data_IF_946576836209
#
_entry.id   IF_946576836209
#
_cell.length_a   1.000
_cell.length_b   1.000
_cell.length_c   1.000
_cell.angle_alpha   90.00
_cell.angle_beta   90.00
_cell.angle_gamma   90.00
#
_symmetry.space_group_name_H-M   'P 1'
#
loop_
_entity.id
_entity.type
_entity.pdbx_description
1 polymer ?
#
# COMPACT_ATOMS: atom_id res chain seq x y z
N UNK A 1 52.94 30.00 3.53
CA UNK A 1 51.45 30.43 3.43
C UNK A 1 50.48 29.98 2.45
N UNK A 2 51.15 29.35 0.93
CA UNK A 2 50.77 28.74 -0.02
C UNK A 2 49.91 27.12 0.14
N UNK A 3 50.23 26.59 1.33
CA UNK A 3 49.38 24.75 1.32
C UNK A 3 48.26 25.14 2.22
N UNK A 4 48.19 26.11 3.11
CA UNK A 4 46.82 26.05 3.95
C UNK A 4 45.71 26.28 3.06
N UNK A 5 45.61 27.28 2.24
CA UNK A 5 44.90 27.86 1.21
C UNK A 5 44.21 26.77 0.20
N UNK A 6 45.25 26.08 -0.16
CA UNK A 6 44.88 24.63 -1.47
C UNK A 6 44.32 23.82 -0.39
N UNK A 7 44.60 22.96 1.03
CA UNK A 7 43.75 22.54 1.82
C UNK A 7 42.69 22.87 1.91
N UNK A 8 42.28 23.39 1.91
CA UNK A 8 41.06 24.20 2.72
C UNK A 8 39.92 24.46 1.60
N UNK A 9 40.13 24.29 0.56
CA UNK A 9 39.34 25.01 -0.95
C UNK A 9 39.08 23.25 -1.41
N UNK A 10 40.63 22.88 -1.37
CA UNK A 10 40.26 21.34 -1.50
C UNK A 10 39.26 19.84 -0.49
N UNK A 11 39.31 20.20 0.40
CA UNK A 11 38.23 20.11 1.85
C UNK A 11 36.63 20.48 1.37
N UNK A 12 36.33 21.90 1.28
CA UNK A 12 35.25 22.33 1.05
C UNK A 12 34.47 21.82 -0.26
N UNK A 13 35.44 21.27 -1.00
CA UNK A 13 35.08 20.86 -2.51
C UNK A 13 34.47 19.36 -2.08
N UNK A 14 35.33 18.53 -1.41
CA UNK A 14 34.64 17.35 -0.97
C UNK A 14 33.55 17.55 -0.27
N UNK A 15 33.35 18.54 1.13
CA UNK A 15 32.38 18.03 1.56
C UNK A 15 31.02 18.44 0.91
N UNK A 16 31.52 19.88 -0.39
CA UNK A 16 29.85 19.95 -1.26
C UNK A 16 29.27 19.01 -1.85
N UNK A 17 30.36 17.82 -2.59
CA UNK A 17 30.13 16.65 -3.23
C UNK A 17 28.97 15.55 -2.10
N UNK A 18 29.68 15.55 -1.26
CA UNK A 18 29.33 14.70 -0.09
C UNK A 18 27.79 15.02 -0.03
N UNK A 19 27.27 16.30 0.51
CA UNK A 19 26.38 17.30 0.45
C UNK A 19 25.49 16.97 -0.63
N UNK A 20 25.85 17.00 -1.85
CA UNK A 20 24.72 17.19 -3.00
C UNK A 20 24.56 15.31 -3.62
N UNK A 21 25.27 14.58 -2.88
CA UNK A 21 25.12 13.66 -3.08
C UNK A 21 24.02 12.96 -2.33
N UNK A 22 24.14 13.36 -0.61
CA UNK A 22 23.14 12.99 0.20
C UNK A 22 21.60 13.74 -0.04
N UNK A 23 21.70 14.57 -0.46
CA UNK A 23 20.30 15.24 -1.13
C UNK A 23 19.96 14.67 -2.28
N UNK A 24 20.62 14.26 -2.92
CA UNK A 24 20.58 13.43 -4.25
C UNK A 24 19.59 12.01 -3.52
N UNK A 25 20.08 11.73 -2.91
CA UNK A 25 19.59 10.56 -2.29
C UNK A 25 18.39 10.54 -1.41
N UNK A 26 18.30 11.57 -0.52
CA UNK A 26 17.20 12.25 0.13
C UNK A 26 16.04 12.34 -0.94
N UNK A 27 15.94 13.24 -2.00
CA UNK A 27 15.20 13.66 -3.06
C UNK A 27 14.83 12.31 -4.06
N UNK A 28 15.33 11.10 -4.10
CA UNK A 28 15.58 9.96 -4.83
C UNK A 28 14.63 8.95 -4.16
N UNK A 29 14.63 9.04 -2.36
CA UNK A 29 13.63 8.46 -1.46
C UNK A 29 12.68 9.05 -1.72
N UNK A 30 12.62 10.61 -1.33
CA UNK A 30 11.31 11.39 -1.79
C UNK A 30 10.39 11.02 -3.15
N UNK A 31 10.80 10.81 -4.44
CA UNK A 31 10.34 11.04 -5.30
C UNK A 31 9.80 9.37 -5.23
N UNK A 32 10.55 8.38 -4.60
CA UNK A 32 10.28 7.00 -5.02
C UNK A 32 8.99 6.69 -3.97
N UNK A 33 8.46 7.52 -3.27
CA UNK A 33 7.26 7.88 -2.35
C UNK A 33 5.94 8.60 -3.34
N UNK A 34 6.03 9.02 -4.78
CA UNK A 34 5.45 9.23 -5.51
C UNK A 34 5.10 8.81 -7.02
N UNK A 35 5.15 7.05 -6.44
CA UNK A 35 5.10 6.67 -8.11
C UNK A 35 3.37 6.49 -7.60
N UNK A 36 2.51 6.96 -9.05
CA UNK A 36 0.95 6.83 -8.54
C UNK A 36 0.44 5.37 -8.38
N UNK A 37 -0.10 5.43 -7.18
CA UNK A 37 -0.09 4.68 -6.20
C UNK A 37 -1.27 3.45 -7.28
N UNK A 38 -0.98 2.48 -8.58
CA UNK A 38 -1.68 2.38 -8.92
C UNK A 38 -1.79 0.82 -9.50
N UNK A 39 -2.59 0.13 -9.70
CA UNK A 39 -2.60 -1.78 -10.23
C UNK A 39 -3.21 -1.90 -11.18
N UNK A 40 -2.92 -3.24 -12.20
CA UNK A 40 -3.43 -3.34 -13.24
C UNK A 40 -4.58 -4.29 -12.69
N UNK A 41 -5.58 -4.02 -13.15
CA UNK A 41 -6.63 -5.17 -12.93
C UNK A 41 -7.86 -4.89 -14.21
N UNK A 42 -7.66 -6.53 -14.20
CA UNK A 42 -8.69 -6.56 -15.41
C UNK A 42 -8.03 -6.02 -16.99
N UNK A 43 -6.34 -5.38 -17.17
CA UNK A 43 -6.07 -4.87 -17.98
C UNK A 43 -6.20 -3.18 -17.49
N UNK A 44 -7.04 -2.55 -16.76
CA UNK A 44 -7.49 -1.11 -16.31
C UNK A 44 -6.29 -1.02 -15.28
N UNK A 45 -6.00 0.29 -15.35
CA UNK A 45 -5.11 1.09 -14.35
C UNK A 45 -6.48 1.68 -13.30
N UNK A 46 -6.21 1.27 -12.22
CA UNK A 46 -6.81 1.03 -11.07
C UNK A 46 -6.18 2.09 -9.65
N UNK A 47 -6.53 3.26 -9.43
CA UNK A 47 -6.00 3.66 -8.48
C UNK A 47 -6.06 3.11 -7.11
N UNK A 48 -5.15 2.84 -6.34
CA UNK A 48 -5.52 2.60 -4.72
C UNK A 48 -5.15 3.10 -3.92
N UNK A 49 -5.54 4.45 -3.71
CA UNK A 49 -6.13 5.91 -3.27
C UNK A 49 -7.11 5.26 -2.13
N UNK A 50 -7.30 5.33 -1.34
CA UNK A 50 -8.55 5.28 -0.27
C UNK A 50 -8.62 6.30 0.62
N UNK A 51 -9.19 7.62 0.76
CA UNK A 51 -9.55 8.11 1.75
C UNK A 51 -11.03 8.42 2.34
N UNK A 52 -11.81 7.57 1.78
CA UNK A 52 -13.46 7.08 2.15
C UNK A 52 -13.80 6.15 1.44
N UNK A 53 -14.73 6.13 1.85
CA UNK A 53 -16.15 5.39 1.33
C UNK A 53 -16.19 4.94 0.32
N UNK A 54 -16.21 5.85 -0.52
CA UNK A 54 -16.74 5.84 -2.09
C UNK A 54 -15.59 6.25 -2.95
N UNK A 55 -14.05 5.81 -2.05
CA UNK A 55 -12.74 5.70 -2.86
C UNK A 55 -12.68 4.12 -3.09
N UNK A 56 -13.22 3.59 -2.11
CA UNK A 56 -13.50 1.61 -1.58
C UNK A 56 -14.11 1.09 -2.49
N UNK A 57 -15.60 1.57 -2.72
CA UNK A 57 -16.60 1.23 -3.72
C UNK A 57 -16.11 1.47 -4.97
N UNK A 58 -15.60 2.65 -5.39
CA UNK A 58 -14.84 2.68 -6.58
C UNK A 58 -13.70 1.72 -6.65
N UNK A 59 -13.03 1.74 -6.04
CA UNK A 59 -12.24 0.09 -6.29
C UNK A 59 -12.64 -1.34 -6.43
N UNK A 60 -13.52 -1.32 -5.60
CA UNK A 60 -14.68 -2.60 -6.28
C UNK A 60 -15.48 -2.53 -7.32
N UNK A 61 -15.66 -1.58 -7.93
CA UNK A 61 -16.32 -1.54 -8.87
C UNK A 61 -15.21 -1.52 -10.17
N UNK A 62 -14.48 -1.01 -10.05
CA UNK A 62 -13.15 -1.52 -10.77
C UNK A 62 -12.54 -2.60 -10.85
N UNK A 63 -12.96 -3.46 -9.59
CA UNK A 63 -12.77 -5.20 -9.71
C UNK A 63 -14.13 -5.92 -10.49
N UNK A 64 -15.16 -5.17 -10.88
CA UNK A 64 -16.25 -5.70 -11.53
C UNK A 64 -17.33 -6.25 -10.82
N UNK A 65 -16.88 -5.34 -9.69
CA UNK A 65 -18.78 -5.48 -8.87
C UNK A 65 -19.41 -4.29 -8.84
N UNK A 66 -20.58 -4.36 -9.46
CA UNK A 66 -21.43 -3.41 -10.22
C UNK A 66 -22.05 -2.52 -9.18
N UNK A 67 -22.48 -3.09 -7.72
CA UNK A 67 -23.44 -2.87 -6.70
C UNK A 67 -22.56 -2.79 -5.39
N UNK A 68 -21.46 -2.73 -4.90
CA UNK A 68 -21.37 -2.95 -3.77
C UNK A 68 -21.81 -1.92 -2.66
N UNK A 69 -22.31 -2.78 -1.71
CA UNK A 69 -23.15 -2.33 -0.31
C UNK A 69 -22.38 -2.34 1.00
N UNK A 70 -22.03 -0.80 1.32
CA UNK A 70 -21.36 -0.71 2.50
C UNK A 70 -22.19 -1.68 3.60
N UNK A 71 -21.62 -2.59 4.50
CA UNK A 71 -21.90 -3.26 5.56
C UNK A 71 -21.63 -2.73 6.95
N UNK A 72 -20.22 -2.37 7.35
CA UNK A 72 -19.39 -1.75 8.10
C UNK A 72 -17.78 -1.47 7.94
N UNK A 73 -17.45 -0.74 8.54
CA UNK A 73 -16.26 -0.81 8.93
C UNK A 73 -15.51 -0.89 10.15
N UNK A 74 -14.18 -1.33 10.53
CA UNK A 74 -13.34 -1.15 11.58
C UNK A 74 -12.21 -0.79 11.81
N UNK A 75 -11.67 -0.33 12.50
CA UNK A 75 -10.03 -0.21 12.98
C UNK A 75 -9.64 -1.62 13.32
N UNK A 76 -8.30 -1.79 12.46
CA UNK A 76 -7.45 -2.92 12.95
C UNK A 76 -6.38 -2.74 13.03
N UNK A 77 -5.00 -3.80 13.72
CA UNK A 77 -4.02 -2.91 13.58
C UNK A 77 -2.69 -4.47 12.78
N UNK A 78 -2.41 -3.88 11.88
CA UNK A 78 -1.68 -5.19 11.24
C UNK A 78 -0.73 -5.84 11.83
N UNK A 79 -0.56 -6.78 12.39
CA UNK A 79 0.33 -7.69 13.39
C UNK A 79 1.88 -7.46 13.09
N UNK A 80 2.47 -6.64 13.92
CA UNK A 80 4.06 -7.03 14.05
C UNK A 80 4.96 -7.94 13.98
N UNK A 81 4.23 -9.04 14.74
CA UNK A 81 4.95 -10.52 14.29
C UNK A 81 3.61 -11.65 13.85
N UNK A 82 4.08 -12.11 13.00
CA UNK A 82 3.61 -13.01 11.98
C UNK A 82 3.61 -14.40 12.33
N UNK A 83 2.56 -15.06 12.59
CA UNK A 83 2.51 -16.92 12.37
C UNK A 83 2.48 -17.22 11.22
N UNK A 84 1.93 -18.45 10.82
CA UNK A 84 2.15 -18.79 9.54
C UNK A 84 0.54 -18.78 8.84
N UNK A 85 -0.43 -18.63 9.35
CA UNK A 85 -1.48 -18.13 9.28
C UNK A 85 -1.26 -16.51 8.45
N UNK A 86 -0.63 -15.20 8.67
CA UNK A 86 -0.82 -13.77 8.59
C UNK A 86 0.28 -14.15 7.18
N UNK A 87 1.27 -14.91 7.23
CA UNK A 87 2.38 -14.95 6.05
C UNK A 87 2.12 -15.51 5.00
N UNK A 88 0.76 -16.79 5.27
CA UNK A 88 0.07 -17.83 3.85
C UNK A 88 -1.14 -16.33 3.62
N UNK A 89 -1.82 -15.28 4.34
CA UNK A 89 -2.51 -14.31 4.12
C UNK A 89 -1.87 -13.55 3.45
N UNK A 90 -0.63 -12.69 3.80
CA UNK A 90 0.09 -12.32 2.95
C UNK A 90 0.41 -12.46 1.80
N UNK A 91 0.66 -13.83 1.48
CA UNK A 91 1.67 -14.19 0.34
C UNK A 91 -0.07 -14.55 -0.76
N UNK A 92 -1.15 -14.64 -0.09
CA UNK A 92 -2.65 -14.71 -1.51
C UNK A 92 -2.19 -13.03 -1.61
N UNK A 93 -1.87 -12.10 -0.37
CA UNK A 93 -2.16 -10.76 -1.32
C UNK A 93 -1.17 -9.99 -2.08
N UNK A 94 -0.54 -10.75 -2.15
CA UNK A 94 1.05 -10.65 -2.84
C UNK A 94 0.83 -11.14 -4.11
N UNK A 95 0.37 -12.11 -4.71
CA UNK A 95 -0.24 -12.83 -5.97
C UNK A 95 -1.43 -11.65 -6.49
N UNK A 96 -1.75 -11.07 -5.28
CA UNK A 96 -2.72 -9.70 -6.51
C UNK A 96 -1.93 -8.39 -6.04
N UNK A 97 -0.84 -8.39 -5.95
CA UNK A 97 -0.42 -6.93 -6.03
C UNK A 97 -0.05 -6.21 -4.93
N UNK A 98 -0.96 -6.61 -3.78
CA UNK A 98 -0.80 -6.10 -2.23
C UNK A 98 0.74 -6.84 -1.63
N UNK A 99 1.06 -5.97 -0.50
CA UNK A 99 2.09 -6.43 0.24
C UNK A 99 1.97 -5.79 2.10
N UNK A 100 1.39 -6.68 3.05
CA UNK A 100 1.35 -6.13 3.89
C UNK A 100 2.31 -5.97 5.21
N UNK A 101 3.92 -6.64 4.28
CA UNK A 101 4.92 -6.25 5.10
C UNK A 101 5.57 -5.03 5.85
N UNK A 102 5.08 -3.92 4.77
CA UNK A 102 5.49 -2.45 5.06
C UNK A 102 3.97 -1.88 6.04
N UNK A 103 3.16 -2.79 6.30
CA UNK A 103 1.89 -2.10 7.27
C UNK A 103 2.48 -2.80 8.66
N UNK A 104 3.04 -3.54 8.69
CA UNK A 104 3.50 -3.85 10.42
C UNK A 104 3.51 -3.32 11.38
N UNK A 105 2.67 -3.50 12.15
CA UNK A 105 1.97 -2.69 13.94
C UNK A 105 1.83 -1.26 13.36
N UNK A 106 1.19 -1.18 12.13
CA UNK A 106 0.24 0.19 11.61
C UNK A 106 -1.10 -0.02 11.88
N UNK A 107 -1.62 0.80 11.93
CA UNK A 107 -3.56 0.57 11.70
C UNK A 107 -3.69 1.05 10.57
N UNK A 108 -4.92 -0.22 10.25
CA UNK A 108 -5.20 -0.04 8.63
C UNK A 108 -7.02 0.07 9.30
N UNK A 109 -8.11 0.56 8.38
CA UNK A 109 -8.97 0.29 8.83
C UNK A 109 -9.57 -1.10 7.27
N UNK A 110 -10.54 -1.51 8.21
CA UNK A 110 -11.41 -2.99 7.39
C UNK A 110 -12.66 -2.89 6.76
N UNK A 111 -12.90 -2.01 6.01
CA UNK A 111 -14.60 -2.41 5.04
C UNK A 111 -14.69 -3.37 4.74
N UNK A 112 -16.10 -3.73 5.34
CA UNK A 112 -16.78 -4.56 4.76
C UNK A 112 -17.90 -4.30 4.00
N UNK A 113 -18.20 -4.82 2.53
CA UNK A 113 -19.65 -4.42 1.76
C UNK A 113 -19.93 -6.08 1.51
N UNK A 114 -21.04 -6.30 0.73
CA UNK A 114 -21.88 -6.68 0.11
C UNK A 114 -21.81 -6.51 -1.72
N UNK A 115 -20.77 -7.49 -2.32
CA UNK A 115 -20.66 -7.48 -3.26
C UNK A 115 -21.30 -8.72 -4.41
N UNK A 116 -22.44 -9.28 -3.71
CA UNK A 116 -23.08 -10.19 -4.99
C UNK A 116 -24.11 -11.02 -4.04
N UNK A 117 -24.71 -11.85 -4.36
CA UNK A 117 -26.21 -12.64 -3.43
C UNK A 117 -25.81 -13.95 -1.95
N UNK A 118 -24.06 -13.86 -2.50
CA UNK A 118 -23.74 -14.92 -1.62
C UNK A 118 -22.18 -14.26 -0.93
N UNK A 119 -21.37 -13.31 -1.36
CA UNK A 119 -20.16 -12.73 -1.18
C UNK A 119 -20.06 -11.36 -0.69
N UNK A 120 -19.51 -11.54 0.47
CA UNK A 120 -18.93 -10.24 0.70
C UNK A 120 -17.13 -9.82 0.36
N UNK A 121 -17.30 -8.45 0.10
CA UNK A 121 -15.76 -8.37 0.17
C UNK A 121 -15.00 -7.05 1.41
N UNK A 122 -13.92 -7.85 1.55
CA UNK A 122 -12.79 -7.10 2.74
C UNK A 122 -12.19 -6.23 2.44
N UNK A 123 -11.92 -5.11 1.99
CA UNK A 123 -10.65 -4.19 1.87
C UNK A 123 -10.38 -3.64 3.01
N UNK A 124 -8.56 -3.98 2.85
CA UNK A 124 -8.30 -3.46 4.15
C UNK A 124 -7.40 -1.99 3.61
N UNK A 125 -7.68 -0.80 4.16
CA UNK A 125 -6.53 0.72 3.58
C UNK A 125 -5.95 1.11 4.95
N UNK A 126 -5.08 1.39 4.61
CA UNK A 126 -4.03 2.02 5.58
C UNK A 126 -3.20 3.34 5.07
N UNK A 127 -2.93 4.27 5.69
CA UNK A 127 -2.03 5.49 4.86
C UNK A 127 -2.87 5.86 3.76
N UNK A 128 -4.09 6.23 3.72
CA UNK A 128 -5.18 6.44 2.21
C UNK A 128 -5.18 5.83 1.15
N UNK A 129 -4.58 4.17 1.23
CA UNK A 129 -4.00 3.13 0.40
C UNK A 129 -4.40 1.98 1.02
N UNK A 130 -5.38 1.46 -0.31
CA UNK A 130 -5.22 -0.21 0.12
C UNK A 130 -4.21 -0.81 -0.35
N UNK A 131 -4.42 -1.95 0.74
CA UNK A 131 -3.44 -2.58 1.16
C UNK A 131 -3.46 -3.84 0.72
N UNK A 132 -4.82 -5.00 1.02
CA UNK A 132 -5.29 -6.15 0.82
C UNK A 132 -6.96 -5.86 0.47
N UNK A 133 -6.77 -6.87 -0.14
CA UNK A 133 -8.60 -7.10 -0.57
C UNK A 133 -9.11 -8.61 -0.61
N UNK A 134 -10.08 -9.02 -0.85
CA UNK A 134 -10.71 -10.13 -0.93
C UNK A 134 -11.72 -10.59 -0.87
N UNK A 135 -12.53 -11.74 -1.39
CA UNK A 135 -14.18 -11.83 -1.21
C UNK A 135 -14.48 -12.96 -0.71
N UNK A 136 -15.48 -13.32 0.07
CA UNK A 136 -15.51 -14.36 1.12
C UNK A 136 -17.04 -14.62 1.02
N UNK A 137 -17.06 -16.14 0.86
CA UNK A 137 -19.01 -16.48 1.51
C UNK A 137 -18.86 -15.60 2.64
N UNK A 138 -20.45 -15.63 2.35
CA UNK A 138 -21.29 -14.61 3.36
C UNK A 138 -21.08 -16.04 5.12
N UNK A 139 -20.62 -17.35 4.73
CA UNK A 139 -20.20 -18.25 6.07
C UNK A 139 -19.38 -18.13 6.52
N UNK A 140 -18.25 -17.11 5.67
CA UNK A 140 -17.42 -17.16 5.98
C UNK A 140 -15.61 -18.55 5.91
N UNK A 141 -16.34 -18.99 4.84
CA UNK A 141 -15.59 -20.64 4.80
C UNK A 141 -14.60 -20.89 3.88
N UNK A 142 -15.04 -19.54 3.07
CA UNK A 142 -14.17 -19.17 1.68
C UNK A 142 -13.20 -18.23 1.17
N UNK A 143 -12.26 -18.05 1.76
CA UNK A 143 -11.52 -16.50 1.16
C UNK A 143 -11.49 -16.49 -0.74
N UNK A 144 -11.40 -15.79 -1.36
CA UNK A 144 -10.56 -15.69 -2.28
C UNK A 144 -10.69 -14.50 -2.94
N UNK A 145 -9.27 -14.49 -4.03
CA UNK A 145 -8.75 -13.22 -4.42
C UNK A 145 -9.97 -12.55 -4.97
N UNK A 146 -9.95 -11.14 -4.95
CA UNK A 146 -10.57 -10.45 -6.15
C UNK A 146 -10.30 -10.48 -7.29
N UNK A 147 -10.96 -10.22 -7.95
CA UNK A 147 -11.01 -10.53 -9.54
C UNK A 147 -10.56 -9.17 -10.30
#
# INVERSE_FOLDING_TARGET
>A
MFQSVRLKNIRLTILSLIGVLLFVTICLVALRGRAADTMEINGETVTLHAGDEADVERFLTSCGYSSPEFLFQHEITVPKNWNDIYTEYNELQRQQGFDLVPYKGKAATEYEYFVDDTLNASVLVSENRIIAAHVANCDGREMRMIR
#
